data_IF_257981445594
#
_entry.id   IF_257981445594
#
_cell.length_a   1.000
_cell.length_b   1.000
_cell.length_c   1.000
_cell.angle_alpha   90.00
_cell.angle_beta   90.00
_cell.angle_gamma   90.00
#
_symmetry.space_group_name_H-M   'P 1'
#
loop_
_entity.id
_entity.type
_entity.pdbx_description
1 polymer ?
#
# COMPACT_ATOMS: atom_id res chain seq x y z
N UNK A 1 -14.39 9.61 35.89
CA UNK A 1 -14.81 9.61 34.33
C UNK A 1 -13.53 10.19 34.22
N UNK A 2 -12.45 8.42 33.74
CA UNK A 2 -11.55 8.94 33.05
C UNK A 2 -11.23 8.11 31.36
N UNK A 3 -10.95 9.30 30.83
CA UNK A 3 -11.15 8.97 29.55
C UNK A 3 -10.08 8.57 29.04
N UNK A 4 -10.07 7.56 28.27
CA UNK A 4 -9.31 7.06 27.45
C UNK A 4 -8.62 7.16 26.24
N UNK A 5 -7.62 7.81 26.49
CA UNK A 5 -6.34 8.14 25.52
C UNK A 5 -6.14 7.14 24.61
N UNK A 6 -6.53 7.56 23.35
CA UNK A 6 -6.52 5.92 22.32
C UNK A 6 -5.12 5.80 21.94
N UNK A 7 -4.99 4.06 21.80
CA UNK A 7 -3.66 3.49 22.29
C UNK A 7 -2.97 3.71 20.81
N UNK A 8 -1.95 4.09 20.69
CA UNK A 8 -0.72 4.61 19.66
C UNK A 8 -0.43 3.03 19.25
N UNK A 9 -0.29 2.30 17.84
CA UNK A 9 -0.14 1.46 17.44
C UNK A 9 1.33 1.12 17.51
N UNK A 10 2.27 -0.16 17.65
CA UNK A 10 3.83 0.29 18.34
C UNK A 10 4.12 0.59 17.13
N UNK A 11 5.23 1.10 17.00
CA UNK A 11 6.48 2.02 16.04
C UNK A 11 6.71 0.76 15.55
N UNK A 12 6.86 0.51 14.13
CA UNK A 12 7.37 -0.62 13.41
C UNK A 12 9.06 -0.56 13.97
N UNK A 13 9.51 -2.32 14.48
CA UNK A 13 10.64 -2.19 14.94
C UNK A 13 11.29 -3.05 13.60
N UNK A 14 12.38 -2.69 12.57
CA UNK A 14 12.87 -3.63 12.00
C UNK A 14 13.86 -4.85 12.71
N UNK A 15 13.76 -5.71 11.98
CA UNK A 15 14.34 -6.68 13.05
C UNK A 15 15.74 -6.42 13.06
N UNK A 16 16.11 -7.06 14.47
CA UNK A 16 17.11 -6.69 14.64
C UNK A 16 18.85 -7.17 14.05
N UNK A 17 19.39 -5.92 13.46
CA UNK A 17 20.99 -6.52 12.91
C UNK A 17 21.29 -7.64 13.02
N UNK A 18 21.15 -8.81 12.56
CA UNK A 18 22.25 -10.27 12.84
C UNK A 18 23.15 -9.54 12.01
N UNK A 19 24.69 -9.72 12.96
CA UNK A 19 25.73 -9.69 12.37
C UNK A 19 26.14 -10.72 11.42
N UNK A 20 26.30 -9.33 9.90
CA UNK A 20 26.81 -10.32 9.15
C UNK A 20 27.72 -11.18 9.34
N UNK A 21 27.59 -12.26 9.35
CA UNK A 21 28.40 -13.08 9.62
C UNK A 21 29.67 -12.99 7.86
N UNK A 22 30.90 -13.49 7.87
CA UNK A 22 31.70 -12.82 6.67
C UNK A 22 31.05 -14.03 5.85
N UNK A 23 30.83 -13.72 4.14
CA UNK A 23 30.33 -14.70 3.17
C UNK A 23 31.59 -15.83 3.34
N UNK A 24 30.72 -16.98 3.18
CA UNK A 24 31.49 -18.09 2.71
C UNK A 24 30.76 -18.61 1.93
N UNK A 25 31.14 -19.00 0.26
CA UNK A 25 30.79 -19.25 -0.60
C UNK A 25 30.09 -20.99 -0.44
N UNK A 26 28.90 -21.18 -0.82
CA UNK A 26 28.20 -23.38 -0.34
C UNK A 26 29.25 -23.66 -1.07
N UNK A 27 29.48 -24.56 -0.49
CA UNK A 27 30.33 -25.84 -1.05
C UNK A 27 29.53 -26.88 -1.62
N UNK A 28 29.37 -26.89 -3.41
CA UNK A 28 28.44 -27.51 -3.99
C UNK A 28 28.68 -28.98 -3.96
N UNK A 29 27.48 -29.32 -3.55
CA UNK A 29 27.53 -31.01 -3.37
C UNK A 29 26.58 -31.34 -4.71
N UNK A 30 27.25 -32.40 -5.88
CA UNK A 30 26.55 -33.10 -6.77
C UNK A 30 26.14 -34.31 -5.65
N UNK A 31 24.92 -33.77 -5.91
CA UNK A 31 23.75 -35.30 -5.48
C UNK A 31 23.56 -36.22 -6.04
N UNK A 32 23.19 -37.65 -6.10
CA UNK A 32 23.17 -38.63 -7.12
C UNK A 32 21.48 -38.66 -7.25
N UNK A 33 21.08 -39.16 -8.78
CA UNK A 33 20.37 -38.96 -9.07
C UNK A 33 18.62 -40.12 -8.58
N UNK A 34 17.78 -38.83 -7.86
CA UNK A 34 16.51 -39.30 -7.40
C UNK A 34 15.81 -39.90 -8.59
N UNK A 35 15.04 -41.33 -7.57
CA UNK A 35 14.21 -42.06 -7.99
C UNK A 35 12.74 -42.18 -7.86
N UNK A 36 11.91 -41.54 -8.64
CA UNK A 36 10.35 -41.24 -8.33
C UNK A 36 9.98 -43.11 -8.15
N UNK A 37 9.46 -42.62 -6.67
CA UNK A 37 8.16 -43.51 -6.21
C UNK A 37 7.18 -42.98 -4.65
N UNK A 38 5.88 -42.84 -6.07
CA UNK A 38 4.78 -43.01 -5.54
C UNK A 38 3.97 -42.66 -3.91
N UNK A 39 3.50 -41.58 -3.95
CA UNK A 39 2.81 -41.02 -2.90
C UNK A 39 1.48 -40.44 -3.30
N UNK A 40 1.44 -39.76 -4.87
CA UNK A 40 0.95 -38.67 -5.34
C UNK A 40 -0.50 -38.79 -5.76
N UNK A 41 -1.92 -39.33 -5.12
CA UNK A 41 -3.05 -39.40 -5.47
C UNK A 41 -4.27 -38.90 -3.79
N UNK A 42 -3.81 -39.27 -3.24
CA UNK A 42 -4.85 -39.54 -1.82
C UNK A 42 -5.04 -38.22 -1.30
N UNK A 43 -3.98 -37.42 -1.12
CA UNK A 43 -4.44 -36.41 -0.13
C UNK A 43 -4.99 -34.86 -0.35
N UNK A 44 -5.09 -34.87 -2.17
CA UNK A 44 -5.63 -33.49 -3.11
C UNK A 44 -6.97 -34.10 -3.01
N UNK A 45 -7.52 -34.74 -2.80
CA UNK A 45 -9.51 -34.91 -3.45
C UNK A 45 -9.92 -34.76 -2.41
N UNK A 46 -9.78 -35.06 -0.77
CA UNK A 46 -9.87 -34.40 0.58
C UNK A 46 -9.48 -33.03 0.76
N UNK A 47 -8.67 -32.47 0.37
CA UNK A 47 -8.32 -30.97 0.54
C UNK A 47 -9.44 -30.14 -0.43
N UNK A 48 -9.94 -30.25 -1.24
CA UNK A 48 -10.37 -29.64 -2.15
C UNK A 48 -11.64 -29.34 -1.64
N UNK A 49 -12.95 -30.58 -1.42
CA UNK A 49 -14.08 -30.27 -0.63
C UNK A 49 -14.34 -29.66 0.53
N UNK A 50 -13.12 -29.56 1.39
CA UNK A 50 -12.94 -28.61 2.54
C UNK A 50 -13.15 -27.31 2.56
N UNK A 51 -12.50 -26.97 1.64
CA UNK A 51 -12.16 -25.26 1.14
C UNK A 51 -13.11 -24.85 0.92
N UNK A 52 -14.27 -25.51 -0.28
CA UNK A 52 -15.29 -24.87 -0.55
C UNK A 52 -16.78 -24.56 0.10
N UNK A 53 -16.89 -25.23 1.07
CA UNK A 53 -17.61 -25.14 2.21
C UNK A 53 -17.53 -24.08 3.16
N UNK A 54 -16.51 -23.67 3.50
CA UNK A 54 -16.26 -22.15 4.48
C UNK A 54 -16.26 -21.13 3.81
N UNK A 55 -15.95 -20.68 2.86
CA UNK A 55 -16.14 -19.77 1.68
C UNK A 55 -17.53 -19.23 1.75
N UNK A 56 -18.75 -19.92 1.13
CA UNK A 56 -20.03 -19.56 1.55
C UNK A 56 -20.32 -19.68 2.74
N UNK A 57 -20.21 -20.00 3.76
CA UNK A 57 -20.72 -19.36 4.83
C UNK A 57 -20.44 -18.24 5.52
N UNK A 58 -18.82 -17.52 5.16
CA UNK A 58 -18.64 -16.59 5.44
C UNK A 58 -19.21 -15.16 4.88
N UNK A 59 -19.64 -15.46 3.52
CA UNK A 59 -20.34 -14.47 3.08
C UNK A 59 -22.13 -14.28 3.25
N UNK A 60 -22.61 -15.43 3.96
CA UNK A 60 -23.63 -15.34 4.49
C UNK A 60 -23.92 -14.72 5.69
N UNK A 61 -22.95 -14.12 6.45
CA UNK A 61 -23.09 -14.04 7.97
C UNK A 61 -22.34 -12.56 7.99
N UNK A 62 -21.63 -11.80 7.44
CA UNK A 62 -21.36 -10.35 7.29
C UNK A 62 -22.37 -9.26 6.93
N UNK A 63 -22.79 -8.86 8.77
CA UNK A 63 -23.43 -7.57 8.05
C UNK A 63 -23.10 -6.78 7.71
N UNK A 64 -23.71 -6.04 7.02
CA UNK A 64 -23.76 -4.38 5.91
C UNK A 64 -24.18 -3.57 7.32
N UNK A 65 -23.04 -3.08 7.67
CA UNK A 65 -23.37 -1.74 8.36
C UNK A 65 -24.57 -0.92 7.64
N UNK A 66 -25.51 -0.08 7.80
CA UNK A 66 -26.79 0.58 7.51
C UNK A 66 -26.30 1.77 7.93
N UNK A 67 -25.77 2.79 7.48
CA UNK A 67 -25.72 4.29 7.63
C UNK A 67 -26.93 4.93 7.14
N UNK A 68 -27.89 4.55 7.66
CA UNK A 68 -29.03 5.48 7.08
C UNK A 68 -28.85 6.97 7.20
N UNK A 69 -29.00 7.33 5.63
CA UNK A 69 -29.90 8.42 5.56
C UNK A 69 -29.83 9.93 6.60
N UNK A 70 -29.30 10.88 5.88
CA UNK A 70 -30.12 12.12 5.76
C UNK A 70 -29.51 13.60 5.56
N UNK A 71 -29.78 14.59 5.11
CA UNK A 71 -30.83 14.38 3.84
C UNK A 71 -29.67 15.70 2.81
N UNK A 72 -30.36 14.89 1.28
CA UNK A 72 -30.26 16.12 0.31
C UNK A 72 -31.37 17.69 0.91
N UNK A 73 -30.36 18.89 0.89
CA UNK A 73 -31.31 19.83 0.95
C UNK A 73 -30.50 20.73 -0.32
N UNK A 74 -30.37 20.38 -1.78
CA UNK A 74 -29.76 21.49 -2.93
C UNK A 74 -31.56 22.79 -2.91
N UNK A 75 -31.13 23.99 -2.84
CA UNK A 75 -31.53 25.24 -2.79
C UNK A 75 -31.12 25.71 -3.44
N UNK A 76 -30.47 26.18 -4.75
CA UNK A 76 -30.23 27.63 -5.50
C UNK A 76 -29.81 28.40 -4.70
N UNK A 77 -28.98 29.17 -4.65
CA UNK A 77 -28.81 30.97 -4.97
C UNK A 77 -27.60 31.56 -5.91
N UNK A 78 -27.44 31.69 -6.94
CA UNK A 78 -25.83 32.35 -7.72
C UNK A 78 -26.38 34.08 -7.46
N UNK A 79 -25.46 34.82 -7.11
CA UNK A 79 -24.97 35.47 -8.14
C UNK A 79 -23.48 35.85 -7.73
N UNK A 80 -22.59 35.96 -8.62
CA UNK A 80 -21.51 36.80 -8.40
C UNK A 80 -21.63 38.09 -8.68
N UNK A 81 -20.87 38.77 -8.66
CA UNK A 81 -19.68 39.35 -8.73
C UNK A 81 -18.69 39.68 -7.83
N UNK A 82 -17.45 39.88 -7.68
CA UNK A 82 -16.09 40.74 -7.77
C UNK A 82 -16.22 41.79 -6.44
N UNK A 83 -15.45 41.46 -5.32
CA UNK A 83 -14.17 42.30 -5.24
C UNK A 83 -13.16 42.16 -4.03
N UNK A 84 -11.86 41.70 -4.39
CA UNK A 84 -10.75 41.99 -3.71
C UNK A 84 -10.80 41.42 -2.87
N UNK A 85 -9.40 40.24 -2.49
CA UNK A 85 -8.01 40.52 -2.20
C UNK A 85 -7.60 38.86 -2.48
N UNK A 86 -5.90 38.98 -2.78
CA UNK A 86 -5.74 37.31 -2.98
C UNK A 86 -5.10 37.53 -1.82
N UNK A 87 -5.92 36.38 -0.70
CA UNK A 87 -5.47 36.11 0.42
C UNK A 87 -4.75 34.38 -0.22
N UNK A 88 -3.61 34.31 -0.37
CA UNK A 88 -2.97 33.09 -0.35
C UNK A 88 -2.43 32.64 1.29
N UNK A 89 -3.04 31.56 1.28
CA UNK A 89 -2.74 29.99 2.05
C UNK A 89 -2.56 29.02 1.59
N UNK A 90 -1.89 28.90 0.27
CA UNK A 90 -2.13 27.18 -0.27
C UNK A 90 -0.47 26.91 0.40
N UNK A 91 -0.76 26.40 1.73
CA UNK A 91 0.05 25.25 2.51
C UNK A 91 -0.20 24.15 2.61
N UNK A 92 -0.19 23.29 1.12
CA UNK A 92 -0.59 22.09 1.05
C UNK A 92 1.37 21.42 1.56
N UNK A 93 1.41 20.40 1.86
CA UNK A 93 2.17 19.52 1.39
C UNK A 93 3.38 19.28 0.37
N UNK A 94 4.08 19.59 -0.02
CA UNK A 94 4.69 19.30 -1.25
C UNK A 94 4.80 18.18 -2.19
N UNK A 95 4.57 18.44 -3.51
CA UNK A 95 3.90 17.32 -4.27
C UNK A 95 5.43 16.40 -4.55
N UNK A 96 4.99 14.90 -4.52
CA UNK A 96 6.43 14.06 -4.80
C UNK A 96 5.95 13.77 -6.78
N UNK A 97 7.12 14.05 -7.59
CA UNK A 97 7.24 13.29 -8.19
C UNK A 97 6.78 12.09 -8.65
N UNK A 98 5.90 11.89 -9.67
CA UNK A 98 5.57 10.73 -9.88
C UNK A 98 6.83 10.41 -11.26
N UNK A 99 7.18 8.83 -11.11
CA UNK A 99 7.94 8.36 -12.09
C UNK A 99 7.55 7.26 -12.71
N UNK A 100 7.76 6.86 -13.69
CA UNK A 100 7.19 6.22 -14.98
C UNK A 100 6.96 4.56 -14.33
N UNK A 101 6.26 4.03 -14.42
CA UNK A 101 6.23 2.49 -14.54
C UNK A 101 7.26 1.86 -14.77
N UNK A 102 7.51 1.75 -15.73
CA UNK A 102 9.14 1.16 -16.64
C UNK A 102 10.32 0.98 -15.26
N UNK A 103 10.13 1.97 -14.60
CA UNK A 103 11.15 2.66 -13.45
C UNK A 103 11.74 0.98 -12.38
N UNK A 104 9.89 0.81 -12.33
CA UNK A 104 10.00 -0.16 -11.23
C UNK A 104 10.90 -1.48 -10.88
N UNK A 105 11.89 -1.67 -12.23
CA UNK A 105 13.40 -2.66 -12.22
C UNK A 105 14.40 -2.31 -11.97
N UNK A 106 14.42 -0.61 -12.20
CA UNK A 106 15.39 0.11 -12.05
C UNK A 106 15.75 0.49 -10.68
N UNK A 107 14.97 1.21 -10.39
CA UNK A 107 15.56 1.78 -8.45
C UNK A 107 15.25 1.26 -7.56
N UNK A 108 16.40 1.11 -6.86
CA UNK A 108 16.70 0.74 -5.68
C UNK A 108 16.40 1.97 -4.48
N UNK A 109 15.44 0.82 -3.69
CA UNK A 109 15.18 1.82 -2.40
C UNK A 109 16.46 1.65 -1.34
N UNK A 110 16.19 2.55 -0.39
CA UNK A 110 17.67 3.20 0.33
C UNK A 110 17.27 2.50 1.66
N UNK A 111 18.33 1.90 2.18
CA UNK A 111 17.80 1.24 3.33
C UNK A 111 18.18 2.11 4.97
N UNK A 112 18.63 3.17 4.64
CA UNK A 112 18.87 3.85 5.53
C UNK A 112 18.34 5.48 6.35
N UNK A 113 17.33 5.68 5.35
CA UNK A 113 16.35 6.89 5.63
C UNK A 113 16.67 7.14 6.72
N UNK A 114 16.18 8.37 6.93
CA UNK A 114 15.18 9.42 8.21
C UNK A 114 13.71 9.13 7.80
N UNK A 115 12.85 9.03 9.05
CA UNK A 115 11.65 8.96 9.07
C UNK A 115 10.73 10.23 8.49
N UNK A 116 10.09 9.92 7.46
CA UNK A 116 9.14 10.62 7.03
C UNK A 116 7.81 10.50 6.62
N UNK A 117 7.07 10.90 5.85
CA UNK A 117 5.53 10.55 5.79
C UNK A 117 4.87 10.79 4.42
N UNK A 118 4.35 10.14 3.28
CA UNK A 118 3.71 10.27 2.24
C UNK A 118 2.06 10.02 2.59
N UNK A 119 1.46 11.12 1.98
CA UNK A 119 0.10 11.09 1.68
C UNK A 119 -0.09 11.38 0.65
N UNK A 120 -0.95 9.73 0.44
CA UNK A 120 -1.03 9.14 -1.20
C UNK A 120 -2.21 10.26 -1.27
N UNK A 121 -2.69 10.51 -2.53
CA UNK A 121 -3.81 10.98 -2.75
C UNK A 121 -4.63 10.38 -3.94
N UNK A 122 -5.53 9.97 -4.26
CA UNK A 122 -6.20 9.54 -5.32
C UNK A 122 -7.39 10.34 -6.30
N UNK A 123 -6.55 10.59 -7.20
CA UNK A 123 -7.58 11.76 -8.00
C UNK A 123 -7.86 10.88 -9.46
N UNK A 124 -7.66 9.46 -9.74
CA UNK A 124 -8.18 8.91 -11.04
C UNK A 124 -9.15 8.38 -10.72
N UNK A 125 -10.12 7.83 -11.41
CA UNK A 125 -11.68 7.43 -11.75
C UNK A 125 -11.35 6.03 -11.29
N UNK A 126 -10.61 5.33 -10.79
CA UNK A 126 -10.48 4.12 -10.86
C UNK A 126 -9.66 3.71 -8.90
N UNK A 127 -10.03 2.31 -8.40
CA UNK A 127 -9.23 1.91 -7.84
C UNK A 127 -8.10 2.01 -7.45
N UNK A 128 -7.16 2.32 -6.61
CA UNK A 128 -5.75 1.86 -6.74
C UNK A 128 -5.19 1.42 -5.80
N UNK A 129 -3.99 0.97 -5.94
CA UNK A 129 -3.25 -0.10 -4.48
C UNK A 129 -2.22 0.79 -4.24
N UNK A 130 -2.08 1.17 -3.16
CA UNK A 130 -0.45 1.82 -2.40
C UNK A 130 0.46 0.43 -2.01
N UNK A 131 1.55 0.06 -2.52
CA UNK A 131 2.78 -0.97 -1.86
C UNK A 131 3.93 -0.38 -1.78
N UNK A 132 4.81 -0.90 -0.93
CA UNK A 132 5.71 -0.49 -0.98
C UNK A 132 6.83 -1.26 -1.62
N UNK A 133 7.93 -0.92 -2.35
CA UNK A 133 8.85 -1.75 -3.05
C UNK A 133 9.97 -2.08 -2.17
N UNK A 134 10.24 -3.58 -1.93
CA UNK A 134 10.85 -3.65 -0.38
C UNK A 134 12.37 -4.28 -1.29
N UNK A 135 13.26 -4.42 -0.47
CA UNK A 135 14.78 -4.69 -0.97
C UNK A 135 15.03 -6.09 -1.71
N UNK A 136 14.12 -6.82 -1.45
CA UNK A 136 13.91 -7.90 -2.55
C UNK A 136 13.54 -7.75 -4.10
N UNK A 137 12.77 -6.66 -4.11
CA UNK A 137 11.69 -5.47 -4.91
C UNK A 137 10.56 -6.57 -4.99
N UNK A 138 10.28 -6.87 -4.17
CA UNK A 138 8.69 -7.57 -3.64
C UNK A 138 8.10 -6.24 -3.36
N UNK A 139 6.67 -5.98 -4.22
CA UNK A 139 5.36 -4.98 -3.57
C UNK A 139 4.99 -5.84 -2.16
N UNK A 140 4.94 -4.73 -1.26
CA UNK A 140 4.35 -5.25 0.35
C UNK A 140 3.24 -4.24 0.05
N UNK A 141 2.11 -5.07 0.01
CA UNK A 141 1.06 -3.88 0.34
C UNK A 141 0.32 -3.27 1.68
N UNK A 142 -0.05 -2.25 1.57
CA UNK A 142 -0.49 -1.53 2.24
C UNK A 142 -1.97 -0.81 2.35
N UNK A 143 -2.50 -0.46 1.26
CA UNK A 143 -4.29 0.42 1.42
C UNK A 143 -4.29 -0.07 -0.11
N UNK A 144 -5.68 0.54 -0.57
CA UNK A 144 -6.59 0.59 -1.47
C UNK A 144 -7.65 1.86 -1.33
N UNK A 145 -7.18 2.58 -2.70
CA UNK A 145 -7.50 3.96 -2.57
C UNK A 145 -8.79 3.88 -3.43
N UNK A 146 -9.72 4.41 -3.48
CA UNK A 146 -10.98 4.76 -3.96
C UNK A 146 -10.84 5.95 -4.54
N UNK A 147 -11.54 6.00 -5.78
CA UNK A 147 -11.95 7.77 -6.01
C UNK A 147 -11.75 8.73 -5.21
N UNK A 148 -11.45 9.87 -5.24
CA UNK A 148 -10.84 10.55 -3.73
C UNK A 148 -10.39 10.00 -2.70
N UNK A 149 -9.66 9.21 -2.59
CA UNK A 149 -10.16 9.16 -0.91
C UNK A 149 -8.26 9.25 -1.23
N UNK A 150 -7.40 9.32 0.23
CA UNK A 150 -5.97 9.82 0.31
C UNK A 150 -6.06 8.63 1.98
N UNK A 151 -4.68 8.59 2.06
CA UNK A 151 -3.82 7.52 2.76
C UNK A 151 -2.83 7.99 3.45
N UNK A 152 -2.46 8.65 4.79
CA UNK A 152 -1.02 8.75 5.44
C UNK A 152 -0.06 7.59 5.71
N UNK A 153 1.22 7.51 5.30
CA UNK A 153 1.69 6.48 5.04
C UNK A 153 2.87 7.01 6.02
N UNK A 154 3.59 6.76 7.16
CA UNK A 154 4.99 7.03 7.78
C UNK A 154 5.69 5.94 7.04
N UNK A 155 6.83 6.21 6.68
CA UNK A 155 8.09 5.85 5.86
C UNK A 155 9.70 6.20 5.89
N UNK A 156 10.41 5.90 4.91
CA UNK A 156 11.56 6.11 5.04
C UNK A 156 12.19 7.01 3.83
N UNK A 157 12.99 8.21 4.39
CA UNK A 157 13.49 8.57 3.05
C UNK A 157 13.78 7.54 1.83
N UNK A 158 14.10 7.89 0.49
CA UNK A 158 14.35 6.85 -0.14
C UNK A 158 13.11 5.76 -0.29
N UNK A 159 12.33 5.38 0.22
CA UNK A 159 11.51 4.14 0.42
C UNK A 159 11.20 4.51 -0.96
N UNK A 160 10.71 3.52 -1.91
CA UNK A 160 10.30 3.65 -3.44
C UNK A 160 8.99 3.03 -3.17
N UNK A 161 7.58 3.49 -3.40
CA UNK A 161 6.45 3.21 -3.26
C UNK A 161 5.54 3.21 -4.63
N UNK A 162 5.10 2.13 -5.36
CA UNK A 162 4.28 1.44 -6.02
C UNK A 162 2.80 1.43 -6.37
N UNK A 163 2.54 2.70 -7.42
CA UNK A 163 0.61 2.52 -7.37
C UNK A 163 0.26 1.48 -8.73
N UNK A 164 -0.49 0.64 -8.23
CA UNK A 164 -1.11 0.07 -9.57
C UNK A 164 -2.55 -0.35 -9.43
N UNK A 165 -3.23 -0.48 -10.16
CA UNK A 165 -4.72 -0.54 -11.09
C UNK A 165 -5.04 -1.73 -9.95
N UNK A 166 -6.13 -2.22 -9.91
CA UNK A 166 -6.81 -2.80 -10.00
C UNK A 166 -6.25 -4.47 -10.95
N UNK A 167 -5.53 -5.60 -10.33
CA UNK A 167 -5.21 -6.44 -11.04
C UNK A 167 -3.48 -6.06 -11.28
N UNK A 168 -2.70 -5.45 -10.67
CA UNK A 168 -1.50 -5.47 -10.57
C UNK A 168 -0.42 -4.36 -11.37
N UNK A 169 -1.37 -3.86 -12.44
CA UNK A 169 -0.40 -3.28 -13.24
C UNK A 169 -0.36 -1.95 -12.66
N UNK A 170 1.22 -1.63 -13.00
CA UNK A 170 2.04 -0.26 -12.06
C UNK A 170 1.20 0.95 -12.83
N UNK A 171 0.92 1.78 -12.08
CA UNK A 171 0.74 3.29 -12.73
C UNK A 171 1.68 4.20 -12.74
N UNK A 172 2.49 4.00 -11.11
CA UNK A 172 3.20 5.64 -10.96
C UNK A 172 4.25 5.05 -9.79
N UNK A 173 5.33 5.21 -9.67
CA UNK A 173 6.42 5.06 -8.49
C UNK A 173 6.54 6.54 -8.16
N UNK A 174 6.39 6.58 -6.54
CA UNK A 174 7.16 7.36 -5.69
C UNK A 174 8.33 7.11 -5.16
N UNK A 175 8.97 8.01 -5.02
CA UNK A 175 10.41 8.08 -4.28
C UNK A 175 10.12 9.10 -3.09
N UNK A 176 9.99 8.29 -1.55
CA UNK A 176 9.99 9.29 -0.30
C UNK A 176 11.19 10.08 0.01
N UNK A 177 11.01 11.34 0.03
CA UNK A 177 11.94 12.72 0.76
C UNK A 177 12.30 12.88 1.84
N UNK A 178 13.02 13.17 2.15
CA UNK A 178 13.37 13.63 3.81
C UNK A 178 12.32 14.51 4.53
N UNK A 179 10.95 15.46 4.01
CA UNK A 179 10.65 16.61 4.26
C UNK A 179 9.16 15.11 3.82
N UNK A 180 8.15 15.64 4.68
CA UNK A 180 7.02 15.23 4.42
C UNK A 180 6.40 15.43 3.33
N UNK A 181 5.64 14.81 2.75
CA UNK A 181 4.82 14.92 0.83
C UNK A 181 3.73 14.40 0.73
N UNK A 182 3.02 15.07 -0.15
CA UNK A 182 1.85 14.58 -1.18
C UNK A 182 2.17 13.77 -2.57
N UNK A 183 1.63 12.48 -2.35
CA UNK A 183 1.29 11.78 -4.04
C UNK A 183 0.44 11.71 -4.27
N UNK A 184 0.13 12.68 -5.37
CA UNK A 184 -0.91 13.07 -5.88
C UNK A 184 -0.87 11.99 -7.39
N UNK A 185 -1.90 10.58 -6.80
CA UNK A 185 -1.75 9.75 -8.62
C UNK A 185 -3.01 10.22 -9.49
N UNK A 186 -2.55 10.05 -10.29
CA UNK A 186 -3.13 10.94 -11.74
C UNK A 186 -2.86 9.74 -12.96
N UNK A 187 -3.84 9.94 -13.94
CA UNK A 187 -4.12 8.62 -14.93
C UNK A 187 -3.44 8.40 -16.07
#
# INVERSE_FOLDING_TARGET
MTDKLPEVPPAYQPPATVPLAPWEPPLVETGPPQTKRGLATLVITLGLLLCLGAVVLAIRLWPQSKNETSPAAVTTTAPAPEATTPEVAVTGLPELQALPATAEQDLKDATDGTSTSIRFTNTTSETVSVSWLNYDHNRTWYADLAPGQSYDQQTYTGHVWVITRTGGTALALYVATTDPAEAIIKQ
#
